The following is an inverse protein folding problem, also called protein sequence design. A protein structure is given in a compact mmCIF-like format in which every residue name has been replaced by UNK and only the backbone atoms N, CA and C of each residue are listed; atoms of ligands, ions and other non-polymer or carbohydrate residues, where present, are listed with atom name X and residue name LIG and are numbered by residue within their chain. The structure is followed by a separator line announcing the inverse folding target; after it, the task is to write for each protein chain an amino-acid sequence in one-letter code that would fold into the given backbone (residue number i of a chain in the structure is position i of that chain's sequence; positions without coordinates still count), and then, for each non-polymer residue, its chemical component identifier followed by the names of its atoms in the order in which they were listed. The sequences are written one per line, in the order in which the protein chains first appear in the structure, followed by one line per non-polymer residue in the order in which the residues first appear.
data_IF_867939717547
#
_entry.id   IF_867939717547
#
_cell.length_a   1.000
_cell.length_b   1.000
_cell.length_c   1.000
_cell.angle_alpha   90.00
_cell.angle_beta   90.00
_cell.angle_gamma   90.00
#
_symmetry.space_group_name_H-M   'P 1'
#
loop_
_entity.id
_entity.type
_entity.pdbx_description
1 polymer ?
#
# COMPACT_ATOMS: atom_id res chain seq x y z
N UNK A 1 -0.49 -12.40 -22.08
CA UNK A 1 -0.58 -12.51 -23.53
C UNK A 1 0.98 -12.58 -24.07
N UNK A 2 1.64 -12.62 -24.96
CA UNK A 2 3.08 -12.37 -25.56
C UNK A 2 3.41 -10.97 -26.31
N UNK A 3 2.16 -10.13 -26.09
CA UNK A 3 2.27 -8.84 -26.83
C UNK A 3 2.53 -7.48 -25.89
N UNK A 4 2.39 -7.64 -24.61
CA UNK A 4 2.34 -6.14 -23.16
C UNK A 4 1.35 -6.03 -23.18
N UNK A 5 -0.31 -6.44 -23.40
CA UNK A 5 -1.44 -6.11 -23.12
C UNK A 5 -1.90 -6.46 -22.24
N UNK A 6 -2.90 -5.58 -21.23
CA UNK A 6 -3.13 -5.74 -20.18
C UNK A 6 -4.38 -6.66 -20.62
N UNK A 7 -4.59 -8.12 -20.02
CA UNK A 7 -5.39 -9.33 -19.96
C UNK A 7 -5.89 -9.04 -19.00
N UNK A 8 -6.07 -8.15 -17.48
CA UNK A 8 -6.97 -8.49 -16.48
C UNK A 8 -7.82 -7.61 -16.48
N UNK A 9 -9.58 -8.24 -15.90
CA UNK A 9 -10.38 -7.78 -15.97
C UNK A 9 -11.09 -6.57 -15.15
N UNK A 10 -11.76 -5.90 -15.15
CA UNK A 10 -12.30 -4.63 -13.93
C UNK A 10 -12.99 -5.71 -12.86
N UNK A 11 -13.53 -6.61 -12.78
CA UNK A 11 -13.95 -8.23 -11.98
C UNK A 11 -12.96 -8.65 -11.40
N UNK A 12 -11.74 -9.05 -12.10
CA UNK A 12 -10.35 -9.63 -11.33
C UNK A 12 -9.91 -8.66 -10.58
N UNK A 13 -9.75 -7.53 -10.95
CA UNK A 13 -8.84 -6.14 -10.08
C UNK A 13 -9.68 -5.81 -8.95
N UNK A 14 -10.78 -5.61 -8.87
CA UNK A 14 -11.80 -5.36 -8.26
C UNK A 14 -12.25 -6.43 -7.16
N UNK A 15 -12.32 -7.64 -7.17
CA UNK A 15 -12.65 -8.73 -6.77
C UNK A 15 -11.02 -8.90 -5.56
N UNK A 16 -9.96 -8.67 -5.90
CA UNK A 16 -8.43 -8.53 -5.23
C UNK A 16 -8.61 -7.66 -4.45
N UNK A 17 -8.90 -6.52 -4.92
CA UNK A 17 -8.74 -4.97 -3.99
C UNK A 17 -10.12 -5.06 -3.08
N UNK A 18 -11.29 -5.74 -3.42
CA UNK A 18 -12.00 -5.98 -1.83
C UNK A 18 -11.60 -6.82 -0.78
N UNK A 19 -11.16 -7.66 -1.00
CA UNK A 19 -10.27 -8.86 -0.61
C UNK A 19 -9.62 -8.50 0.47
N UNK A 20 -8.05 -7.50 -0.26
CA UNK A 20 -7.37 -6.52 0.84
C UNK A 20 -7.72 -5.65 1.29
N UNK A 21 -9.07 -4.93 1.21
CA UNK A 21 -9.52 -3.94 1.76
C UNK A 21 -10.81 -4.10 2.65
N UNK A 22 -11.24 -5.65 2.98
CA UNK A 22 -11.72 -6.42 4.04
C UNK A 22 -10.51 -6.81 4.77
N UNK A 23 -9.59 -7.21 4.01
CA UNK A 23 -7.80 -7.63 5.27
C UNK A 23 -7.32 -6.33 5.98
N UNK A 24 -8.26 -5.11 5.58
CA UNK A 24 -7.17 -4.07 6.44
C UNK A 24 -5.85 -3.51 6.34
N UNK A 25 -5.93 -3.85 4.85
CA UNK A 25 -5.16 -3.65 4.27
C UNK A 25 -4.28 -2.37 3.40
N UNK A 26 -5.63 -1.55 2.90
CA UNK A 26 -5.69 -0.46 2.16
C UNK A 26 -6.18 1.12 2.61
N UNK A 27 -5.07 2.17 2.36
CA UNK A 27 -5.55 3.07 3.04
C UNK A 27 -5.77 4.04 1.28
N UNK A 28 -5.74 3.39 0.05
CA UNK A 28 -5.77 4.12 -0.98
C UNK A 28 -5.71 3.27 -1.96
N UNK A 29 -6.65 3.43 -3.14
CA UNK A 29 -6.93 2.16 -4.00
C UNK A 29 -6.95 3.59 -5.77
N UNK A 30 -6.00 2.81 -6.94
CA UNK A 30 -6.69 3.67 -7.67
C UNK A 30 -5.57 2.59 -8.88
N UNK A 31 -5.71 3.38 -10.24
CA UNK A 31 -4.86 2.53 -10.89
C UNK A 31 -3.66 2.62 -11.99
N UNK A 32 -3.60 1.77 -12.69
CA UNK A 32 -2.03 2.45 -13.06
C UNK A 32 -2.19 2.14 -14.94
N UNK A 33 -1.05 1.39 -16.10
CA UNK A 33 -1.01 1.26 -16.64
C UNK A 33 -2.12 0.00 -17.14
N UNK A 34 -3.09 0.15 -17.87
CA UNK A 34 -4.07 -0.73 -18.22
C UNK A 34 -5.54 -0.72 -17.17
N UNK A 35 -5.43 -0.14 -16.43
CA UNK A 35 -6.39 0.25 -15.46
C UNK A 35 -7.48 1.21 -16.81
N UNK A 36 -8.93 0.74 -16.49
CA UNK A 36 -9.92 1.58 -17.26
C UNK A 36 -10.90 2.32 -16.75
N UNK A 37 -11.66 3.22 -17.04
CA UNK A 37 -13.03 3.85 -16.26
C UNK A 37 -13.50 2.62 -15.49
N UNK A 38 -13.77 1.79 -15.89
CA UNK A 38 -14.71 0.33 -15.69
C UNK A 38 -13.92 -0.28 -14.83
N UNK A 39 -12.56 -0.81 -14.54
CA UNK A 39 -11.93 -0.54 -13.30
C UNK A 39 -12.20 0.27 -12.06
N UNK A 40 -11.44 1.49 -12.47
CA UNK A 40 -12.17 2.48 -11.52
C UNK A 40 -13.38 2.34 -10.09
N UNK A 41 -14.72 2.23 -11.60
CA UNK A 41 -15.64 2.14 -10.94
C UNK A 41 -15.82 0.81 -10.19
N UNK A 42 -15.41 -0.45 -11.15
CA UNK A 42 -15.46 -1.82 -10.29
C UNK A 42 -14.72 -1.78 -8.75
N UNK A 43 -13.85 -1.03 -8.86
CA UNK A 43 -13.01 -0.76 -7.61
C UNK A 43 -13.60 -0.26 -6.61
N UNK A 44 -14.17 1.18 -6.98
CA UNK A 44 -14.71 1.88 -5.92
C UNK A 44 -16.70 1.28 -5.20
N UNK A 45 -16.86 0.58 -6.38
CA UNK A 45 -18.21 -0.36 -5.56
C UNK A 45 -17.64 -1.41 -4.77
N UNK A 46 -16.61 -2.50 -5.22
CA UNK A 46 -15.94 -3.13 -4.57
C UNK A 46 -15.98 -2.77 -2.56
N UNK A 47 -14.96 -1.45 -2.88
CA UNK A 47 -14.43 -1.09 -1.46
C UNK A 47 -15.43 -0.37 -0.55
N UNK A 48 -16.74 -0.10 -1.34
CA UNK A 48 -17.90 0.60 -1.06
C UNK A 48 -18.20 0.71 0.57
N UNK A 49 -18.21 1.21 1.60
CA UNK A 49 -18.41 0.59 2.87
C UNK A 49 -17.48 0.38 4.15
N UNK A 50 -15.95 0.20 3.14
CA UNK A 50 -15.19 -0.80 3.80
C UNK A 50 -14.33 0.14 4.82
N UNK A 51 -14.37 0.45 6.02
CA UNK A 51 -12.86 1.47 6.56
C UNK A 51 -11.70 1.09 6.22
N UNK A 52 -10.81 2.63 5.64
CA UNK A 52 -9.75 2.42 5.61
C UNK A 52 -8.80 1.87 6.61
N UNK A 53 -7.67 1.28 6.46
CA UNK A 53 -6.67 0.73 7.60
C UNK A 53 -6.29 1.89 8.57
N UNK A 54 -6.16 1.48 10.05
CA UNK A 54 -5.62 2.39 10.60
C UNK A 54 -3.99 2.26 10.73
N UNK A 55 -3.12 3.17 10.12
CA UNK A 55 -1.77 2.76 10.25
C UNK A 55 -1.14 2.64 11.65
N UNK A 56 -0.01 1.84 12.03
CA UNK A 56 0.82 1.87 13.19
C UNK A 56 1.48 3.00 13.24
N UNK A 57 1.28 3.40 14.42
CA UNK A 57 2.24 4.78 14.58
C UNK A 57 3.87 4.28 14.70
N UNK A 58 4.22 4.92 13.23
CA UNK A 58 6.25 4.25 13.18
C UNK A 58 6.97 5.13 14.28
N UNK A 59 8.09 4.25 14.48
CA UNK A 59 9.30 4.49 15.42
C UNK A 59 9.93 5.35 14.87
N UNK A 60 10.68 6.41 15.44
CA UNK A 60 11.66 7.43 15.01
C UNK A 60 12.83 6.25 14.63
N UNK A 61 13.02 6.21 13.51
CA UNK A 61 14.04 4.91 12.81
C UNK A 61 14.06 5.45 11.68
N UNK A 62 15.25 5.73 11.21
CA UNK A 62 16.05 5.94 10.00
C UNK A 62 15.58 4.42 9.17
N UNK A 63 15.61 4.26 8.21
CA UNK A 63 15.03 2.92 7.42
C UNK A 63 15.42 3.29 6.04
N UNK A 64 16.21 2.37 5.70
CA UNK A 64 16.80 2.35 4.42
C UNK A 64 16.27 0.69 3.38
N UNK A 65 16.12 1.60 2.05
CA UNK A 65 15.91 0.03 1.33
C UNK A 65 16.57 -0.54 0.92
N UNK A 66 16.38 -1.88 0.72
CA UNK A 66 17.52 -3.26 0.18
C UNK A 66 16.82 -4.51 0.65
N UNK A 67 17.70 -5.54 0.17
CA UNK A 67 17.38 -6.72 0.34
C UNK A 67 16.87 -7.52 1.66
N UNK A 68 17.58 -7.10 2.73
CA UNK A 68 17.22 -6.86 3.75
C UNK A 68 16.72 -5.90 4.73
N UNK A 69 16.11 -5.98 5.83
CA UNK A 69 15.75 -4.95 6.75
C UNK A 69 16.64 -3.95 7.63
N UNK A 70 17.14 -2.80 7.35
CA UNK A 70 18.35 -2.28 7.65
C UNK A 70 17.40 -1.07 8.85
N UNK A 71 17.39 -0.67 9.74
CA UNK A 71 17.44 0.31 10.82
C UNK A 71 18.20 0.85 11.71
N UNK A 72 18.41 2.52 11.84
CA UNK A 72 19.13 2.84 12.50
C UNK A 72 18.42 3.42 13.35
N UNK A 73 18.29 3.48 14.94
CA UNK A 73 18.17 4.40 16.33
C UNK A 73 18.55 5.93 15.71
N UNK A 74 17.45 6.73 15.55
CA UNK A 74 18.19 8.30 16.19
C UNK A 74 18.86 8.37 17.07
N UNK A 75 19.80 8.20 17.52
CA UNK A 75 20.46 8.96 19.12
C UNK A 75 19.90 10.22 19.18
N UNK A 76 19.67 9.97 20.27
CA UNK A 76 19.55 11.82 21.23
C UNK A 76 20.34 12.18 20.88
N UNK A 77 20.31 13.70 20.42
CA UNK A 77 21.22 14.80 20.24
C UNK A 77 22.20 14.51 21.60
N UNK A 78 23.42 14.39 21.37
CA UNK A 78 25.41 15.39 21.90
C UNK A 78 24.82 15.58 23.65
N UNK A 79 23.84 15.34 24.46
CA UNK A 79 24.17 15.79 25.30
C UNK A 79 24.60 14.50 26.65
N UNK A 80 24.52 13.13 26.00
CA UNK A 80 24.62 11.93 27.16
C UNK A 80 26.10 11.57 26.82
N UNK A 81 27.34 11.85 26.29
CA UNK A 81 28.50 11.80 26.41
C UNK A 81 29.53 12.63 27.70
N UNK A 82 28.64 13.11 28.40
CA UNK A 82 29.33 13.75 29.53
C UNK A 82 28.44 13.58 31.07
N UNK A 83 28.51 12.77 31.31
CA UNK A 83 28.04 12.53 32.70
C UNK A 83 28.80 11.18 33.23
#
# INVERSE_FOLDING_TARGET
NGFGGYDETPETTAGHIAEWAKSGLLNLVGGCCGTTPAHIEAIAQAVAGIAPRKPARPQRTMRLSGLEPFALPLTQSSAEVSA
#
